data_IF_977448402404
#
_entry.id   IF_977448402404
#
_cell.length_a   1.000
_cell.length_b   1.000
_cell.length_c   1.000
_cell.angle_alpha   90.00
_cell.angle_beta   90.00
_cell.angle_gamma   90.00
#
_symmetry.space_group_name_H-M   'P 1'
#
loop_
_entity.id
_entity.type
_entity.pdbx_description
1 polymer ?
#
# COMPACT_ATOMS: atom_id res chain seq x y z
N UNK A 1 -16.64 -5.49 6.07
CA UNK A 1 -14.92 -5.39 6.13
C UNK A 1 -14.67 -5.60 6.94
N UNK A 2 -13.02 -6.84 7.48
CA UNK A 2 -12.74 -6.13 8.85
C UNK A 2 -11.53 -5.69 8.83
N UNK A 3 -11.35 -4.38 8.66
CA UNK A 3 -10.38 -3.89 8.40
C UNK A 3 -9.40 -3.51 9.91
N UNK A 4 -7.62 -4.18 9.64
CA UNK A 4 -7.09 -4.67 10.41
C UNK A 4 -6.91 -2.99 11.45
N UNK A 5 -6.58 -2.87 12.98
CA UNK A 5 -6.60 -1.42 13.61
C UNK A 5 -4.97 -1.77 14.09
N UNK A 6 -4.54 -0.67 14.59
CA UNK A 6 -3.73 -0.03 15.51
C UNK A 6 -3.88 -0.85 16.60
N UNK A 7 -2.75 -1.75 16.62
CA UNK A 7 -2.58 -2.72 17.36
C UNK A 7 -2.54 -4.29 17.17
N UNK A 8 -3.29 -4.34 16.19
CA UNK A 8 -3.16 -5.92 15.45
C UNK A 8 -1.62 -6.18 14.73
N UNK A 9 -1.93 -7.59 14.83
CA UNK A 9 -0.47 -7.87 14.02
C UNK A 9 -0.44 -8.22 13.16
N UNK A 10 -0.35 -8.14 11.74
CA UNK A 10 -0.12 -8.64 10.72
C UNK A 10 -0.04 -9.79 10.10
N UNK A 11 -1.60 -10.49 9.31
CA UNK A 11 -1.48 -11.57 9.45
C UNK A 11 0.31 -11.97 8.36
N UNK A 12 -0.19 -13.34 7.89
CA UNK A 12 0.74 -14.16 7.55
C UNK A 12 0.51 -14.05 5.87
N UNK A 13 1.21 -13.80 4.99
CA UNK A 13 0.97 -13.74 3.33
C UNK A 13 2.05 -14.14 2.42
N UNK A 14 1.65 -14.58 1.28
CA UNK A 14 2.96 -14.83 0.67
C UNK A 14 2.12 -14.22 -0.85
N UNK A 15 3.26 -13.45 -1.72
CA UNK A 15 2.63 -12.82 -3.01
C UNK A 15 3.92 -12.55 -3.72
N UNK A 16 4.01 -11.62 -4.83
CA UNK A 16 4.90 -11.49 -5.92
C UNK A 16 4.77 -9.67 -6.04
N UNK A 17 6.30 -9.36 -5.52
CA UNK A 17 6.29 -7.84 -6.51
C UNK A 17 6.46 -7.21 -7.98
N UNK A 18 6.25 -6.50 -8.31
CA UNK A 18 6.33 -6.75 -10.04
C UNK A 18 7.81 -6.71 -10.42
N UNK A 19 8.34 -7.06 -10.20
CA UNK A 19 9.81 -8.05 -10.66
C UNK A 19 9.31 -9.59 -10.70
N UNK A 20 8.74 -9.81 -9.92
CA UNK A 20 8.08 -11.45 -10.25
C UNK A 20 8.90 -12.27 -9.05
N UNK A 21 9.36 -11.34 -7.86
CA UNK A 21 10.40 -11.57 -6.26
C UNK A 21 8.96 -11.84 -5.63
N UNK A 22 8.98 -12.99 -4.92
CA UNK A 22 8.35 -13.66 -3.54
C UNK A 22 8.09 -12.06 -2.35
N UNK A 23 7.60 -12.22 -1.68
CA UNK A 23 7.11 -11.37 -1.16
C UNK A 23 6.68 -12.38 0.35
N UNK A 24 6.67 -11.95 1.63
CA UNK A 24 5.99 -12.27 2.45
C UNK A 24 5.85 -11.53 3.67
N UNK A 25 5.43 -11.82 4.90
CA UNK A 25 5.80 -11.08 6.36
C UNK A 25 6.52 -10.75 6.91
N UNK A 26 7.59 -12.04 6.57
CA UNK A 26 8.82 -11.99 7.25
C UNK A 26 10.16 -11.01 6.52
N UNK A 27 9.36 -10.51 5.11
CA UNK A 27 10.21 -9.28 4.61
C UNK A 27 10.17 -7.87 5.37
N UNK A 28 8.82 -7.87 6.04
CA UNK A 28 8.12 -6.89 6.68
C UNK A 28 9.26 -6.74 8.22
N UNK A 29 9.62 -7.69 8.73
CA UNK A 29 10.45 -7.84 9.78
C UNK A 29 11.53 -6.77 10.25
N UNK A 30 11.69 -6.46 11.26
CA UNK A 30 12.73 -5.27 11.48
C UNK A 30 12.77 -4.12 10.80
N UNK A 31 11.38 -3.87 10.14
CA UNK A 31 11.28 -2.56 9.07
C UNK A 31 10.25 -1.52 9.66
N UNK A 32 10.04 -0.37 9.68
CA UNK A 32 8.83 0.15 9.62
C UNK A 32 8.25 0.62 8.16
N UNK A 33 7.51 -0.17 8.24
CA UNK A 33 6.62 -0.62 6.84
C UNK A 33 5.54 0.44 6.39
N UNK A 34 5.55 1.32 5.24
CA UNK A 34 4.63 1.27 5.02
C UNK A 34 3.67 1.17 3.32
N UNK A 35 2.66 0.47 4.07
CA UNK A 35 2.28 -0.52 2.83
C UNK A 35 0.49 0.26 2.11
N UNK A 36 0.80 0.61 1.05
CA UNK A 36 -0.32 2.09 0.54
C UNK A 36 -0.71 0.80 -0.63
N UNK A 37 -2.60 0.28 -0.04
CA UNK A 37 -3.01 -0.30 -1.17
C UNK A 37 -3.98 0.81 -2.05
N UNK A 38 -4.20 0.76 -2.83
CA UNK A 38 -5.00 1.53 -3.86
C UNK A 38 -5.39 0.64 -4.96
N UNK A 39 -6.40 1.04 -5.69
CA UNK A 39 -7.59 0.30 -6.47
C UNK A 39 -7.13 -0.13 -8.03
N UNK A 40 -5.97 0.39 -8.63
CA UNK A 40 -6.09 0.21 -9.75
C UNK A 40 -4.52 0.82 -10.40
N UNK A 41 -3.81 0.03 -10.71
CA UNK A 41 -2.65 0.38 -11.09
C UNK A 41 -2.58 1.94 -12.38
N UNK A 42 -2.04 2.74 -12.61
CA UNK A 42 -1.91 3.66 -13.23
C UNK A 42 -3.32 4.30 -13.90
N UNK A 43 -4.34 4.50 -13.03
CA UNK A 43 -5.10 5.29 -12.80
C UNK A 43 -5.12 6.65 -12.41
N UNK A 44 -5.64 8.06 -12.56
CA UNK A 44 -5.23 9.29 -11.91
C UNK A 44 -4.82 9.28 -10.54
N UNK A 45 -5.80 8.96 -9.73
CA UNK A 45 -5.97 9.28 -7.92
C UNK A 45 -4.38 8.48 -7.42
N UNK A 46 -4.48 6.93 -8.22
CA UNK A 46 -3.55 5.77 -7.84
C UNK A 46 -1.98 6.55 -8.19
N UNK A 47 -1.95 7.06 -9.88
CA UNK A 47 -1.01 7.70 -10.06
C UNK A 47 -0.61 8.78 -9.09
N UNK A 48 -1.14 9.97 -8.43
CA UNK A 48 -0.77 11.37 -8.00
C UNK A 48 -0.10 10.60 -6.72
N UNK A 49 -1.04 9.65 -5.72
CA UNK A 49 -0.63 9.21 -4.13
C UNK A 49 0.60 8.57 -4.71
N UNK A 50 1.19 7.75 -5.87
CA UNK A 50 2.32 6.64 -5.75
C UNK A 50 3.52 8.00 -6.13
N UNK A 51 3.13 8.68 -7.17
CA UNK A 51 4.46 10.17 -7.76
C UNK A 51 4.50 11.01 -6.63
N UNK A 52 3.49 10.99 -5.52
CA UNK A 52 3.88 12.27 -4.57
C UNK A 52 5.27 11.33 -3.69
N UNK A 53 4.70 10.00 -3.34
CA UNK A 53 5.85 9.32 -2.24
C UNK A 53 7.28 9.06 -3.36
N UNK A 54 7.16 8.74 -4.61
CA UNK A 54 7.94 8.74 -5.34
C UNK A 54 8.82 10.07 -4.86
N UNK A 55 8.60 11.07 -4.91
CA UNK A 55 8.91 12.62 -5.17
C UNK A 55 9.93 12.63 -3.97
N UNK A 56 9.06 12.08 -2.41
CA UNK A 56 9.55 12.03 -1.23
C UNK A 56 9.91 11.30 -0.39
N UNK A 57 10.55 10.20 -1.49
CA UNK A 57 10.98 8.34 -0.96
C UNK A 57 12.12 8.79 -0.06
N UNK A 58 13.10 9.67 -0.56
CA UNK A 58 14.30 9.64 0.49
C UNK A 58 14.23 10.76 1.53
N UNK A 59 13.01 11.33 2.04
CA UNK A 59 13.11 11.85 2.95
C UNK A 59 12.40 11.14 3.79
N UNK A 60 11.11 10.02 2.84
CA UNK A 60 10.48 9.15 3.70
C UNK A 60 11.26 7.38 4.56
N UNK A 61 12.64 7.46 3.24
CA UNK A 61 13.53 6.31 4.04
C UNK A 61 14.50 6.92 5.34
N UNK A 62 14.90 8.26 5.59
CA UNK A 62 15.62 8.90 6.08
C UNK A 62 14.75 9.26 7.53
N UNK A 63 13.43 9.03 7.42
CA UNK A 63 12.48 9.24 8.65
C UNK A 63 12.76 7.57 9.26
N UNK A 64 13.23 6.04 8.45
CA UNK A 64 13.23 5.05 8.52
C UNK A 64 11.84 4.27 7.89
N UNK A 65 10.86 4.80 7.24
CA UNK A 65 10.05 3.80 6.31
C UNK A 65 10.83 3.18 4.82
N UNK A 66 10.16 2.08 4.61
CA UNK A 66 10.27 0.89 3.52
C UNK A 66 8.68 1.45 3.20
N UNK A 67 9.04 1.83 1.93
CA UNK A 67 7.27 1.75 1.48
C UNK A 67 7.12 0.11 0.21
N UNK A 68 5.67 0.01 -0.25
CA UNK A 68 5.24 -1.09 -0.55
C UNK A 68 3.90 -0.82 -1.27
N UNK A 69 3.87 -0.94 -2.38
CA UNK A 69 2.67 -0.45 -2.61
C UNK A 69 1.71 -1.91 -2.94
N UNK A 70 0.50 -1.92 -3.41
CA UNK A 70 -0.55 -3.22 -3.11
C UNK A 70 -1.52 -2.69 -3.77
N UNK A 71 -2.09 -3.49 -4.92
CA UNK A 71 -3.09 -3.65 -5.93
C UNK A 71 -3.62 -4.99 -6.46
N UNK A 72 -4.79 -5.44 -6.53
CA UNK A 72 -4.95 -6.69 -7.32
C UNK A 72 -4.37 -6.46 -8.97
N UNK A 73 -3.46 -6.16 -9.55
CA UNK A 73 -3.23 -5.85 -10.59
C UNK A 73 -2.16 -6.74 -11.00
N UNK A 74 -1.80 -7.48 -11.82
CA UNK A 74 -0.80 -8.40 -12.53
C UNK A 74 1.04 -8.08 -12.26
N UNK A 75 1.95 -9.00 -11.83
CA UNK A 75 2.92 -8.74 -12.14
C UNK A 75 3.18 -7.44 -13.47
N UNK A 76 2.62 -7.94 -14.27
CA UNK A 76 3.14 -7.25 -15.65
C UNK A 76 2.53 -5.65 -15.96
N UNK A 77 1.11 -5.30 -15.48
CA UNK A 77 0.41 -3.94 -14.42
C UNK A 77 1.27 -3.09 -13.69
N UNK A 78 1.90 -4.15 -12.75
CA UNK A 78 2.52 -3.20 -11.79
C UNK A 78 3.87 -2.93 -12.47
N UNK A 79 4.53 -3.77 -13.19
CA UNK A 79 5.91 -3.45 -14.01
C UNK A 79 5.96 -2.07 -14.48
N UNK A 80 4.72 -2.47 -15.49
CA UNK A 80 4.44 -1.38 -16.08
C UNK A 80 4.12 0.04 -15.82
N UNK A 81 3.22 0.20 -14.47
CA UNK A 81 2.95 1.12 -13.78
C UNK A 81 4.44 1.85 -13.33
N UNK A 82 5.50 0.87 -12.42
CA UNK A 82 6.66 1.11 -11.93
C UNK A 82 7.80 1.65 -12.74
N UNK A 83 7.68 1.04 -13.86
CA UNK A 83 8.42 1.80 -15.54
C UNK A 83 8.08 3.15 -15.55
N UNK A 84 7.32 3.06 -16.08
CA UNK A 84 6.48 4.54 -16.26
C UNK A 84 7.02 5.70 -15.56
N UNK A 85 6.73 5.36 -14.59
CA UNK A 85 6.79 6.63 -13.17
C UNK A 85 8.35 6.64 -12.47
N UNK A 86 8.66 5.42 -12.59
CA UNK A 86 10.67 5.42 -11.76
C UNK A 86 9.87 5.41 -10.39
N UNK A 87 9.32 4.28 -10.31
CA UNK A 87 8.82 4.25 -8.56
C UNK A 87 10.57 3.47 -8.12
N UNK A 88 10.94 4.03 -6.97
CA UNK A 88 11.94 3.15 -6.14
C UNK A 88 11.39 2.30 -5.33
N UNK A 89 10.08 2.02 -5.03
CA UNK A 89 9.75 0.64 -4.17
C UNK A 89 9.00 -0.18 -5.08
N UNK A 90 8.97 -1.33 -4.00
CA UNK A 90 8.06 -2.38 -4.76
C UNK A 90 6.74 -1.96 -5.04
N UNK A 91 6.39 -2.35 -5.84
CA UNK A 91 4.35 -3.03 -5.91
C UNK A 91 4.27 -3.93 -5.99
N UNK A 92 3.16 -5.11 -4.85
CA UNK A 92 3.34 -6.24 -4.97
C UNK A 92 1.56 -6.16 -5.47
N UNK A 93 1.93 -7.37 -6.67
CA UNK A 93 1.16 -7.92 -7.53
C UNK A 93 -0.25 -9.03 -6.88
N UNK A 94 -0.66 -8.10 -6.23
CA UNK A 94 -1.88 -9.10 -5.22
C UNK A 94 -2.92 -9.84 -6.04
N UNK A 95 -3.20 -10.41 -6.88
CA UNK A 95 -3.74 -11.20 -7.61
C UNK A 95 -4.84 -12.16 -7.21
N UNK A 96 -4.28 -12.65 -5.96
CA UNK A 96 -5.21 -13.76 -5.44
C UNK A 96 -5.79 -12.90 -4.62
N UNK A 97 -5.60 -11.73 -3.54
CA UNK A 97 -6.09 -10.79 -3.01
C UNK A 97 -5.69 -11.31 -1.50
N UNK A 98 -4.74 -12.00 -1.38
CA UNK A 98 -4.53 -12.76 -0.12
C UNK A 98 -4.00 -11.42 1.05
N UNK A 99 -3.03 -10.48 0.66
CA UNK A 99 -2.60 -9.56 1.05
C UNK A 99 -4.23 -8.55 1.54
N UNK A 100 -4.71 -7.99 0.57
CA UNK A 100 -5.70 -7.11 0.33
C UNK A 100 -6.83 -7.81 1.01
N UNK A 101 -7.42 -9.04 1.34
CA UNK A 101 -8.19 -9.40 2.25
C UNK A 101 -7.62 -9.69 3.79
N UNK A 102 -6.66 -9.84 3.60
CA UNK A 102 -5.95 -10.00 4.91
C UNK A 102 -5.47 -9.00 5.84
N UNK A 103 -5.63 -7.45 5.41
CA UNK A 103 -5.31 -6.17 5.97
C UNK A 103 -7.01 -6.00 6.03
N UNK A 104 -8.29 -6.43 5.33
CA UNK A 104 -9.55 -5.95 5.30
C UNK A 104 -9.88 -4.39 4.09
N UNK A 105 -9.07 -4.41 3.68
CA UNK A 105 -9.34 -3.31 2.73
C UNK A 105 -10.11 -3.57 1.53
N UNK A 106 -10.94 -4.85 1.29
CA UNK A 106 -11.38 -5.28 -0.37
C UNK A 106 -13.09 -5.34 0.67
N UNK A 107 -13.78 -4.80 0.09
CA UNK A 107 -15.36 -4.36 0.53
C UNK A 107 -15.72 -3.45 -0.51
N UNK A 108 -17.20 -2.94 0.02
CA UNK A 108 -18.43 -2.75 -0.75
C UNK A 108 -17.93 -1.30 -1.26
N UNK A 109 -17.96 -0.74 -2.51
CA UNK A 109 -17.96 0.44 -2.95
C UNK A 109 -19.45 1.28 -3.49
N UNK A 110 -19.10 2.39 -3.67
CA UNK A 110 -20.41 3.11 -4.43
C UNK A 110 -19.66 3.87 -5.55
N UNK A 111 -19.97 3.78 -6.10
CA UNK A 111 -19.98 4.74 -7.71
C UNK A 111 -20.74 4.93 -8.49
N UNK A 112 -21.23 6.19 -8.78
CA UNK A 112 -22.31 6.60 -9.50
C UNK A 112 -23.30 5.69 -9.35
N UNK A 113 -23.93 5.72 -8.14
CA UNK A 113 -25.68 4.97 -8.24
C UNK A 113 -25.33 3.35 -8.21
N UNK A 114 -23.73 2.60 -8.13
CA UNK A 114 -23.93 1.79 -8.51
C UNK A 114 -22.96 1.42 -7.32
N UNK A 115 -23.27 -0.30 -6.53
CA UNK A 115 -22.15 -0.67 -5.89
C UNK A 115 -20.85 -1.74 -6.60
N UNK A 116 -20.48 -2.20 -6.12
CA UNK A 116 -19.38 -2.86 -6.41
C UNK A 116 -18.15 -3.03 -5.26
N UNK A 117 -17.73 -4.02 -5.24
CA UNK A 117 -16.77 -4.99 -4.38
C UNK A 117 -15.20 -4.42 -5.11
N UNK A 118 -14.50 -4.07 -3.76
CA UNK A 118 -13.31 -3.36 -4.47
C UNK A 118 -12.36 -2.96 -3.14
N UNK A 119 -11.38 -2.51 -4.04
CA UNK A 119 -10.06 -2.12 -2.77
C UNK A 119 -10.52 -0.52 -2.36
N UNK A 120 -10.57 -0.58 -0.80
CA UNK A 120 -10.38 0.77 -0.32
C UNK A 120 -8.73 1.29 -0.16
N UNK A 121 -9.13 2.48 -0.77
CA UNK A 121 -7.65 3.49 -0.75
C UNK A 121 -7.15 3.62 0.92
N UNK A 122 -6.05 2.61 1.53
CA UNK A 122 -6.37 2.96 2.39
C UNK A 122 -4.28 2.45 2.65
N UNK A 123 -4.08 3.08 3.91
CA UNK A 123 -2.34 3.01 4.27
C UNK A 123 -2.21 2.42 5.62
N UNK A 124 -1.24 1.70 6.08
CA UNK A 124 -0.80 0.83 7.03
C UNK A 124 0.41 1.05 6.79
N UNK A 125 0.72 1.61 8.51
CA UNK A 125 2.23 1.87 9.39
C UNK A 125 2.48 0.47 9.66
N UNK A 126 3.47 0.11 9.24
CA UNK A 126 3.77 -1.56 10.10
C UNK A 126 5.20 -1.15 11.17
N UNK A 127 4.79 -1.02 12.66
CA UNK A 127 6.16 -1.15 13.50
C UNK A 127 7.36 -2.68 12.83
N UNK A 128 7.95 -2.38 13.49
CA UNK A 128 9.31 -3.07 13.35
C UNK A 128 8.78 -4.54 14.05
N UNK A 129 7.99 -4.98 14.70
CA UNK A 129 7.44 -6.05 15.39
C UNK A 129 6.05 -6.92 14.75
N UNK A 130 5.98 -6.11 13.82
CA UNK A 130 4.83 -6.95 12.62
C UNK A 130 3.44 -6.43 13.57
N UNK A 131 3.68 -5.24 14.21
CA UNK A 131 1.85 -4.99 14.57
C UNK A 131 1.29 -3.31 14.20
N UNK A 132 0.44 -3.16 13.67
CA UNK A 132 0.19 -2.14 13.60
C UNK A 132 0.24 -0.86 13.47
N UNK A 133 1.39 0.31 13.66
CA UNK A 133 1.42 1.67 14.91
C UNK A 133 0.54 2.89 13.97
N UNK A 134 0.04 2.85 12.99
CA UNK A 134 -1.14 3.41 12.40
C UNK A 134 -1.85 2.97 11.11
N UNK A 135 -3.00 3.73 11.29
CA UNK A 135 -3.72 3.73 9.80
C UNK A 135 -4.07 4.87 9.22
N UNK A 136 -3.84 4.69 8.15
CA UNK A 136 -4.51 6.51 7.14
C UNK A 136 -5.57 5.81 6.41
N UNK A 137 -6.97 5.89 6.68
CA UNK A 137 -7.95 5.72 6.15
C UNK A 137 -8.47 6.89 5.16
N UNK A 138 -7.90 8.14 5.46
CA UNK A 138 -8.66 9.26 4.69
C UNK A 138 -7.50 9.82 3.51
N UNK A 139 -6.90 9.17 3.16
CA UNK A 139 -5.79 9.38 1.96
C UNK A 139 -5.97 10.69 1.32
N UNK A 140 -5.13 11.62 1.09
CA UNK A 140 -4.52 12.65 0.26
C UNK A 140 -3.29 12.40 -1.02
N UNK A 141 -4.25 12.12 -2.02
CA UNK A 141 -3.44 11.58 -2.58
C UNK A 141 -2.00 12.24 -3.23
N UNK A 142 -2.45 13.71 -3.37
CA UNK A 142 -1.57 14.34 -3.79
C UNK A 142 -0.50 15.03 -2.70
N UNK A 143 -0.75 14.58 -1.31
CA UNK A 143 0.21 15.26 -0.43
C UNK A 143 0.07 14.03 0.76
N UNK A 144 0.50 12.67 0.11
CA UNK A 144 -0.10 11.62 1.03
C UNK A 144 1.57 11.23 1.77
N UNK A 145 2.43 11.94 0.96
CA UNK A 145 4.23 11.06 2.09
C UNK A 145 4.07 12.31 3.53
N UNK A 146 3.00 13.89 2.66
CA UNK A 146 3.14 14.69 4.13
C UNK A 146 2.09 14.46 5.32
N UNK A 147 1.33 13.60 5.07
CA UNK A 147 0.09 12.72 5.67
C UNK A 147 1.34 11.82 6.79
N UNK A 148 2.58 10.75 6.18
CA UNK A 148 3.17 9.76 6.87
C UNK A 148 3.96 10.60 7.76
N UNK A 149 4.62 11.18 6.90
CA UNK A 149 5.81 12.26 7.53
C UNK A 149 5.11 13.26 9.05
N UNK A 150 3.95 13.77 9.08
CA UNK A 150 3.38 14.09 9.78
C UNK A 150 2.68 13.32 11.14
N UNK A 151 3.45 12.74 11.94
CA UNK A 151 3.22 11.78 12.66
C UNK A 151 2.17 12.58 13.84
N UNK A 152 2.02 13.53 14.10
CA UNK A 152 1.22 14.01 15.33
C UNK A 152 -0.62 14.73 14.69
N UNK A 153 -0.33 14.63 13.60
CA UNK A 153 -1.76 14.53 12.87
C UNK A 153 -2.84 13.64 13.69
#
# INVERSE_FOLDING_TARGET
MKTLQVGDTIPAFETTDHLGQSVTQDDFHGKRVVLFFYPKANTPGCTAEACDLRDHYAELQAAGYSLYGVSADSEKKQKNFADKYDFPFPLLADESKTVIEGFGVWGPKKFMGKEYDGIHRMTFVIAADGTIERVIDKVKTKTHAAQILDQES
#
